data_IF_157308912574
#
_entry.id   IF_157308912574
#
_cell.length_a   1.000
_cell.length_b   1.000
_cell.length_c   1.000
_cell.angle_alpha   90.00
_cell.angle_beta   90.00
_cell.angle_gamma   90.00
#
_symmetry.space_group_name_H-M   'P 1'
#
loop_
_entity.id
_entity.type
_entity.pdbx_description
1 polymer ?
#
# COMPACT_ATOMS: atom_id res chain seq x y z
N UNK A 1 -3.32 -9.71 -20.20
CA UNK A 1 -3.70 -9.43 -18.45
C UNK A 1 -4.29 -8.45 -18.31
N UNK A 2 -5.38 -8.40 -16.92
CA UNK A 2 -5.92 -7.21 -16.28
C UNK A 2 -5.09 -6.80 -15.06
N UNK A 3 -5.58 -5.94 -14.72
CA UNK A 3 -5.24 -5.37 -13.78
C UNK A 3 -6.07 -4.28 -12.93
N UNK A 4 -6.33 -4.06 -11.84
CA UNK A 4 -7.36 -2.98 -11.16
C UNK A 4 -6.94 -2.53 -10.19
N UNK A 5 -7.17 -0.61 -10.55
CA UNK A 5 -6.85 0.23 -9.57
C UNK A 5 -8.38 0.53 -8.28
N UNK A 6 -8.17 0.26 -7.90
CA UNK A 6 -9.28 0.83 -6.37
C UNK A 6 -8.83 1.99 -5.83
N UNK A 7 -9.62 2.51 -5.47
CA UNK A 7 -9.94 3.31 -4.39
C UNK A 7 -9.43 2.81 -2.85
N UNK A 8 -9.04 2.99 -1.95
CA UNK A 8 -9.40 2.12 -0.78
C UNK A 8 -9.13 3.29 0.69
N UNK A 9 -9.87 3.39 1.58
CA UNK A 9 -10.21 3.71 2.96
C UNK A 9 -9.04 3.13 3.94
N UNK A 10 -8.13 3.90 3.90
CA UNK A 10 -7.28 3.12 4.73
C UNK A 10 -7.17 3.74 6.09
N UNK A 11 -8.14 4.75 6.20
CA UNK A 11 -7.77 4.92 7.48
C UNK A 11 -6.52 5.44 8.46
N UNK A 12 -6.43 5.02 9.34
CA UNK A 12 -4.87 5.02 10.37
C UNK A 12 -4.49 3.74 10.24
N UNK A 13 -3.20 3.29 10.06
CA UNK A 13 -2.48 2.48 9.47
C UNK A 13 -1.94 1.74 10.83
N UNK A 14 -1.76 0.58 11.03
CA UNK A 14 -1.00 -0.31 11.72
C UNK A 14 0.42 -0.54 10.59
N UNK A 15 1.57 -0.02 11.58
CA UNK A 15 2.96 0.07 10.60
C UNK A 15 3.44 -1.41 11.12
N UNK A 16 3.73 -2.42 10.22
CA UNK A 16 4.71 -3.86 10.32
C UNK A 16 5.59 -3.98 9.88
N UNK A 17 7.06 -4.34 10.10
CA UNK A 17 8.06 -4.45 9.68
C UNK A 17 8.27 -6.06 9.27
N UNK A 18 7.67 -6.73 10.03
CA UNK A 18 8.02 -8.28 9.45
C UNK A 18 6.24 -8.91 9.39
N UNK A 19 6.16 -10.15 8.85
CA UNK A 19 5.04 -10.60 9.02
C UNK A 19 4.50 -10.97 10.17
N UNK A 20 3.11 -10.59 10.12
CA UNK A 20 2.37 -11.38 11.71
C UNK A 20 1.25 -12.01 10.84
N UNK A 21 0.85 -13.32 11.47
CA UNK A 21 -0.11 -14.06 11.26
C UNK A 21 -1.61 -13.81 11.94
N UNK A 22 -1.55 -12.49 12.96
CA UNK A 22 -2.16 -11.96 13.64
C UNK A 22 -2.53 -10.86 13.31
N UNK A 23 -1.83 -10.02 12.05
CA UNK A 23 -1.76 -8.87 11.86
C UNK A 23 -3.48 -7.86 11.39
N UNK A 24 -4.37 -8.79 11.45
CA UNK A 24 -5.90 -8.44 11.16
C UNK A 24 -6.35 -8.46 12.67
N UNK A 25 -5.98 -8.52 13.74
CA UNK A 25 -6.31 -8.41 15.35
C UNK A 25 -5.83 -6.36 15.34
N UNK A 26 -6.25 -5.75 14.58
CA UNK A 26 -6.11 -3.78 14.43
C UNK A 26 -5.98 -3.92 16.39
N UNK A 27 -4.95 -3.06 16.52
CA UNK A 27 -4.92 -2.21 17.41
C UNK A 27 -6.19 -1.35 17.63
N UNK A 28 -6.70 -0.90 18.71
CA UNK A 28 -7.87 -0.34 19.01
C UNK A 28 -7.46 1.15 18.06
N UNK A 29 -8.85 1.47 17.28
CA UNK A 29 -8.29 2.95 16.34
C UNK A 29 -7.81 2.66 15.13
N UNK A 30 -7.13 1.66 14.73
CA UNK A 30 -6.58 1.89 13.31
C UNK A 30 -7.38 0.70 12.13
N UNK A 31 -7.34 0.81 11.62
CA UNK A 31 -8.50 -0.02 10.44
C UNK A 31 -7.69 -0.08 9.25
N UNK A 32 -6.28 -0.59 9.23
CA UNK A 32 -5.93 -1.09 8.11
C UNK A 32 -4.38 -1.66 8.74
N UNK A 33 -3.93 -2.30 7.83
CA UNK A 33 -1.91 -2.11 7.87
C UNK A 33 -1.06 -1.80 6.86
N UNK A 34 0.04 -1.14 7.51
CA UNK A 34 1.05 -0.94 6.46
C UNK A 34 2.24 -1.74 6.67
N UNK A 35 2.11 -2.60 5.52
CA UNK A 35 3.57 -3.62 5.53
C UNK A 35 4.89 -2.65 5.36
N UNK A 36 5.78 -2.10 5.91
CA UNK A 36 6.70 -1.55 5.56
C UNK A 36 7.97 -2.07 4.47
N UNK A 37 8.02 -1.34 3.21
CA UNK A 37 9.23 -1.79 2.69
C UNK A 37 10.09 -0.87 2.25
N UNK A 38 11.27 -1.65 1.84
CA UNK A 38 12.29 -0.59 1.34
C UNK A 38 12.42 0.51 0.45
N UNK A 39 11.78 0.64 -0.69
CA UNK A 39 11.15 1.23 -1.63
C UNK A 39 9.74 1.52 -1.28
N UNK A 40 9.62 3.09 -1.56
CA UNK A 40 8.26 3.98 -1.88
C UNK A 40 8.38 5.01 -2.56
N UNK A 41 6.85 5.52 -3.22
CA UNK A 41 6.80 6.19 -3.82
C UNK A 41 7.12 7.38 -3.05
N UNK A 42 7.39 8.83 -2.99
CA UNK A 42 8.05 9.76 -2.76
C UNK A 42 6.41 10.67 -2.51
N UNK A 43 6.30 10.90 -0.88
CA UNK A 43 5.14 11.60 -0.45
C UNK A 43 4.84 13.26 -1.63
N UNK A 44 5.71 13.74 -1.83
CA UNK A 44 6.10 14.80 -2.70
C UNK A 44 5.51 14.76 -3.65
N UNK A 45 5.57 13.67 -4.65
CA UNK A 45 4.97 13.02 -6.06
C UNK A 45 3.63 12.86 -5.86
N UNK A 46 2.41 12.97 -4.47
CA UNK A 46 1.02 12.48 -4.40
C UNK A 46 0.61 13.44 -5.09
N UNK A 47 0.04 12.88 -6.20
CA UNK A 47 -1.18 14.20 -6.71
C UNK A 47 -2.94 13.64 -5.98
N UNK A 48 -4.16 14.63 -6.46
CA UNK A 48 -5.37 14.15 -5.73
C UNK A 48 -5.91 13.85 -6.74
N UNK A 49 -6.88 13.42 -6.96
CA UNK A 49 -7.67 12.83 -7.68
C UNK A 49 -9.13 12.75 -7.38
N UNK A 50 -10.35 13.39 -8.48
CA UNK A 50 -11.76 13.14 -7.50
C UNK A 50 -11.48 14.02 -6.18
N UNK A 51 -10.89 15.67 -5.48
CA UNK A 51 -10.95 15.94 -4.93
C UNK A 51 -10.04 15.58 -4.03
N UNK A 52 -10.10 14.43 -2.84
CA UNK A 52 -9.72 13.67 -2.16
C UNK A 52 -9.05 12.42 -2.08
N UNK A 53 -8.62 11.95 -2.96
CA UNK A 53 -8.35 10.47 -3.30
C UNK A 53 -6.61 10.85 -4.09
N UNK A 54 -5.60 10.30 -2.81
CA UNK A 54 -4.37 10.47 -3.37
C UNK A 54 -3.96 9.23 -3.65
N UNK A 55 -3.08 9.62 -4.82
CA UNK A 55 -2.32 8.77 -5.77
C UNK A 55 -1.03 8.71 -5.89
N UNK A 56 -0.17 7.95 -5.13
CA UNK A 56 0.80 7.85 -5.08
C UNK A 56 1.60 7.53 -6.53
N UNK A 57 2.50 8.56 -6.69
CA UNK A 57 3.25 8.60 -8.34
C UNK A 57 4.68 8.08 -8.10
N UNK A 58 5.06 7.74 -8.87
CA UNK A 58 6.38 7.13 -8.58
C UNK A 58 7.34 8.39 -9.14
N UNK A 59 8.93 8.36 -8.90
CA UNK A 59 9.76 7.03 -8.98
C UNK A 59 9.44 6.24 -7.63
N UNK A 60 9.52 5.08 -7.33
CA UNK A 60 10.50 4.40 -5.99
C UNK A 60 11.18 5.13 -5.52
N UNK A 61 11.45 5.75 -4.24
CA UNK A 61 12.74 5.63 -3.19
C UNK A 61 13.43 5.29 -2.23
N UNK A 62 14.45 4.99 -1.96
CA UNK A 62 14.41 4.17 -0.45
C UNK A 62 13.85 4.76 1.16
N UNK A 63 13.62 4.37 1.56
CA UNK A 63 12.79 4.08 3.00
C UNK A 63 13.67 4.33 3.68
N UNK A 64 13.54 5.07 4.79
CA UNK A 64 14.43 5.43 6.02
C UNK A 64 14.10 3.31 7.16
N UNK A 65 13.43 2.70 6.43
CA UNK A 65 12.99 1.26 7.08
C UNK A 65 14.18 0.20 7.45
N UNK A 66 14.52 -0.38 8.48
CA UNK A 66 15.62 -0.51 8.61
C UNK A 66 14.74 -1.77 9.11
N UNK A 67 14.92 -3.24 9.18
CA UNK A 67 14.73 -4.37 9.81
C UNK A 67 15.68 -5.30 10.30
N UNK A 68 16.37 -4.70 11.95
CA UNK A 68 17.41 -5.85 11.94
C UNK A 68 17.15 -7.19 12.44
N UNK A 69 15.80 -7.47 12.14
CA UNK A 69 15.97 -8.75 12.78
C UNK A 69 15.48 -9.39 12.18
N UNK A 70 15.73 -9.19 10.81
CA UNK A 70 15.69 -10.14 9.80
C UNK A 70 15.15 -9.15 8.32
N UNK A 71 14.15 -10.36 7.12
CA UNK A 71 14.17 -9.70 6.02
C UNK A 71 13.48 -8.35 6.02
N UNK A 72 13.30 -7.13 4.88
CA UNK A 72 12.78 -6.32 4.71
C UNK A 72 11.62 -6.36 3.47
N UNK A 73 10.43 -5.92 3.56
CA UNK A 73 10.00 -6.27 2.39
C UNK A 73 10.80 -5.45 1.25
N UNK A 74 10.50 -5.59 -0.05
CA UNK A 74 11.25 -4.28 -0.70
C UNK A 74 10.32 -3.33 -1.26
N UNK A 75 9.03 -3.75 -1.04
CA UNK A 75 7.95 -2.32 -1.44
C UNK A 75 6.69 -2.59 -0.30
N UNK A 76 6.19 -0.93 0.17
CA UNK A 76 4.52 -1.19 1.19
C UNK A 76 3.79 -2.13 0.46
N UNK A 77 3.09 -2.82 1.02
CA UNK A 77 1.80 -3.33 1.45
C UNK A 77 0.99 -2.81 1.93
N UNK A 78 -0.18 -2.43 1.35
CA UNK A 78 -1.90 -1.95 2.23
C UNK A 78 -2.51 -3.16 2.54
N UNK A 79 -2.99 -3.22 3.55
CA UNK A 79 -4.22 -4.32 3.81
C UNK A 79 -5.71 -3.56 4.10
N UNK A 80 -6.43 -3.83 3.93
CA UNK A 80 -7.71 -3.70 4.61
C UNK A 80 -8.54 -4.95 4.75
N UNK A 81 -9.29 -4.68 6.13
CA UNK A 81 -10.32 -6.56 6.37
C UNK A 81 -11.82 -6.02 6.30
N UNK A 82 -12.01 -4.67 5.80
CA UNK A 82 -13.71 -4.43 5.45
C UNK A 82 -13.52 -4.07 4.14
N UNK A 83 -14.15 -5.33 2.98
CA UNK A 83 -14.48 -4.77 1.81
C UNK A 83 -15.28 -3.22 1.60
N UNK A 84 -16.08 -2.83 2.53
CA UNK A 84 -16.17 -1.76 2.25
C UNK A 84 -15.12 0.01 2.43
N UNK A 85 -14.29 -0.84 2.47
CA UNK A 85 -12.95 0.14 2.42
C UNK A 85 -12.82 -0.18 0.99
N UNK A 86 -12.92 -0.54 0.17
CA UNK A 86 -12.35 -1.02 -1.08
C UNK A 86 -13.68 -0.41 -2.22
N UNK A 87 -13.14 0.40 -3.04
CA UNK A 87 -13.97 0.53 -4.12
C UNK A 87 -13.28 0.70 -5.48
N UNK A 88 -13.88 -0.63 -6.13
CA UNK A 88 -13.35 -0.63 -7.49
C UNK A 88 -13.23 0.64 -9.06
N UNK A 89 -12.41 1.01 -9.30
CA UNK A 89 -12.49 2.59 -9.71
C UNK A 89 -11.89 2.44 -11.19
N UNK A 90 -10.88 1.15 -12.06
CA UNK A 90 -10.53 0.94 -13.16
C UNK A 90 -9.67 -0.55 -13.65
N UNK A 91 -9.69 -0.75 -14.69
CA UNK A 91 -9.61 -2.23 -15.06
C UNK A 91 -8.88 -1.82 -16.28
N UNK A 92 -7.65 -1.85 -15.86
CA UNK A 92 -6.36 -1.98 -17.25
C UNK A 92 -6.36 -3.39 -17.70
N UNK A 93 -6.27 -3.09 -18.96
CA UNK A 93 -6.04 -4.46 -19.96
C UNK A 93 -4.12 -4.20 -20.40
N UNK A 94 -3.56 -4.73 -20.04
CA UNK A 94 -2.08 -4.90 -19.78
C UNK A 94 -2.04 -6.01 -21.13
N UNK A 95 -0.63 -5.07 -22.11
CA UNK A 95 0.07 -6.42 -22.92
C UNK A 95 1.43 -6.17 -22.17
N UNK A 96 1.90 -7.91 -21.34
CA UNK A 96 3.80 -7.71 -21.24
C UNK A 96 3.98 -7.71 -22.73
N UNK A 97 5.69 -6.94 -22.47
CA UNK A 97 6.51 -7.04 -23.20
C UNK A 97 7.88 -7.84 -22.67
N UNK A 98 7.89 -9.27 -22.90
CA UNK A 98 9.05 -9.83 -22.38
C UNK A 98 10.41 -9.79 -22.68
N UNK A 99 11.58 -9.30 -22.07
CA UNK A 99 12.63 -9.27 -22.89
C UNK A 99 13.41 -10.94 -22.44
#
# INVERSE_FOLDING_TARGET
>A
MTSFICSVALGKWNELLTADNNAHKLPTGLSSVKALGSISPNAKNEVKIDGDITVPLGPGEPTPVNNSKGYTLNYNEYIVYDTKQVRLRYLIKLKFLYK
#
